data_IF_973960147967
#
_entry.id   IF_973960147967
#
_cell.length_a   1.000
_cell.length_b   1.000
_cell.length_c   1.000
_cell.angle_alpha   90.00
_cell.angle_beta   90.00
_cell.angle_gamma   90.00
#
_symmetry.space_group_name_H-M   'P 1'
#
loop_
_entity.id
_entity.type
_entity.pdbx_description
1 polymer ?
#
# COMPACT_ATOMS: atom_id res chain seq x y z
N UNK A 1 3.38 20.01 6.95
CA UNK A 1 4.41 19.35 5.78
C UNK A 1 3.70 19.91 4.78
N UNK A 2 3.67 19.63 3.39
CA UNK A 2 3.24 20.12 2.12
C UNK A 2 2.93 18.54 1.60
N UNK A 3 1.26 18.17 1.47
CA UNK A 3 1.13 16.49 1.00
C UNK A 3 1.84 16.15 -0.31
N UNK A 4 1.67 17.19 -1.22
CA UNK A 4 3.09 16.47 -1.98
C UNK A 4 3.94 16.13 -1.73
N UNK A 5 5.00 17.11 -0.52
CA UNK A 5 6.24 16.12 -0.32
C UNK A 5 6.44 14.79 0.23
N UNK A 6 4.94 15.04 1.25
CA UNK A 6 4.56 13.69 1.76
C UNK A 6 4.30 12.54 0.76
N UNK A 7 3.34 12.74 -0.15
CA UNK A 7 3.31 11.80 -1.16
C UNK A 7 4.43 11.37 -1.58
N UNK A 8 5.64 12.22 -2.29
CA UNK A 8 7.17 11.52 -2.74
C UNK A 8 7.92 10.95 -1.60
N UNK A 9 7.80 11.63 -0.47
CA UNK A 9 8.31 10.77 0.58
C UNK A 9 7.81 9.18 0.56
N UNK A 10 6.66 9.08 0.77
CA UNK A 10 6.25 7.71 0.37
C UNK A 10 6.19 6.90 -0.28
N UNK A 11 6.44 7.55 -1.70
CA UNK A 11 6.73 7.06 -2.95
C UNK A 11 8.12 6.23 -2.93
N UNK A 12 8.77 7.18 -2.17
CA UNK A 12 10.34 6.57 -2.35
C UNK A 12 10.38 5.67 -0.92
N UNK A 13 9.75 6.18 0.10
CA UNK A 13 9.93 4.77 1.24
C UNK A 13 9.45 3.42 0.68
N UNK A 14 8.44 3.57 -0.20
CA UNK A 14 7.85 2.58 -0.77
C UNK A 14 8.47 1.23 -1.63
N UNK A 15 9.19 2.03 -2.33
CA UNK A 15 10.68 1.56 -3.97
C UNK A 15 11.27 1.29 -3.17
N UNK A 16 11.88 1.33 -1.90
CA UNK A 16 13.04 1.08 -1.52
C UNK A 16 12.78 -0.83 -0.27
N UNK A 17 11.73 -0.11 -0.03
CA UNK A 17 10.70 -1.20 0.78
C UNK A 17 10.63 -2.60 -0.67
N UNK A 18 10.66 -2.65 -1.18
CA UNK A 18 10.19 -3.88 -1.82
C UNK A 18 11.63 -4.51 -2.29
N UNK A 19 12.19 -3.83 -2.55
CA UNK A 19 14.14 -4.26 -2.40
C UNK A 19 13.95 -5.56 -0.92
N UNK A 20 13.95 -4.44 0.03
CA UNK A 20 14.58 -5.37 1.41
C UNK A 20 13.56 -6.46 1.98
N UNK A 21 12.29 -6.13 1.55
CA UNK A 21 11.22 -7.08 1.91
C UNK A 21 11.55 -8.21 0.63
N UNK A 22 11.77 -8.09 -0.58
CA UNK A 22 12.36 -9.52 -0.91
C UNK A 22 13.03 -10.29 -0.88
N UNK A 23 14.31 -9.87 -0.26
CA UNK A 23 15.45 -10.38 0.41
C UNK A 23 15.63 -10.64 1.85
N UNK A 24 14.60 -10.12 2.39
CA UNK A 24 14.33 -10.70 4.09
C UNK A 24 13.01 -12.25 3.48
N UNK A 25 12.03 -12.03 2.89
CA UNK A 25 11.19 -13.15 2.46
C UNK A 25 12.06 -14.14 2.09
N UNK A 26 13.11 -13.85 1.50
CA UNK A 26 14.24 -15.21 1.33
C UNK A 26 14.75 -15.64 1.73
N UNK A 27 15.56 -15.10 2.86
CA UNK A 27 16.16 -15.35 4.06
C UNK A 27 15.23 -16.25 5.43
N UNK A 28 13.87 -15.63 5.48
CA UNK A 28 13.56 -16.50 6.79
C UNK A 28 11.74 -15.89 6.48
N UNK A 29 11.30 -16.04 5.12
CA UNK A 29 10.36 -16.37 4.82
C UNK A 29 8.87 -14.96 5.37
N UNK A 30 7.85 -15.13 4.44
CA UNK A 30 7.16 -14.24 4.30
C UNK A 30 6.20 -14.24 5.89
N UNK A 31 6.42 -14.85 6.42
CA UNK A 31 5.64 -15.20 8.10
C UNK A 31 6.40 -14.01 9.24
N UNK A 32 7.49 -14.38 9.10
CA UNK A 32 8.74 -13.92 9.85
C UNK A 32 8.65 -12.21 9.36
N UNK A 33 8.61 -12.08 8.18
CA UNK A 33 8.69 -10.92 7.29
C UNK A 33 7.57 -9.85 8.44
N UNK A 34 6.13 -10.48 8.25
CA UNK A 34 5.24 -9.94 8.59
C UNK A 34 5.55 -9.03 10.13
N UNK A 35 5.84 -10.05 10.72
CA UNK A 35 6.38 -9.96 12.38
C UNK A 35 7.02 -8.95 12.47
N UNK A 36 8.10 -8.59 11.71
CA UNK A 36 9.03 -7.88 11.48
C UNK A 36 8.42 -6.51 11.28
N UNK A 37 7.39 -6.54 10.62
CA UNK A 37 7.01 -5.21 10.29
C UNK A 37 5.76 -5.00 11.04
N UNK A 38 5.10 -6.04 11.35
CA UNK A 38 3.94 -5.62 12.98
C UNK A 38 4.79 -4.85 13.94
N UNK A 39 6.18 -5.38 13.90
CA UNK A 39 6.64 -4.45 15.39
C UNK A 39 7.14 -3.05 14.72
N UNK A 40 7.55 -2.61 13.93
CA UNK A 40 7.66 -1.68 13.48
C UNK A 40 6.44 -0.34 13.19
N UNK A 41 5.54 -1.23 13.20
CA UNK A 41 4.32 -0.48 13.19
C UNK A 41 3.82 -0.17 14.39
N UNK A 42 3.95 -0.82 14.92
CA UNK A 42 4.02 -1.02 16.81
C UNK A 42 4.40 -0.11 17.39
N UNK A 43 5.74 0.08 16.81
CA UNK A 43 7.17 1.51 17.37
C UNK A 43 6.05 2.41 16.59
N UNK A 44 5.87 2.79 15.40
CA UNK A 44 5.45 3.88 15.46
C UNK A 44 4.01 4.10 16.09
N UNK A 45 2.92 3.56 15.83
CA UNK A 45 1.85 3.60 16.54
C UNK A 45 2.38 4.20 18.43
N UNK A 46 3.51 3.86 18.92
CA UNK A 46 3.92 4.00 20.29
C UNK A 46 4.31 5.66 20.30
N UNK A 47 4.76 6.13 19.23
CA UNK A 47 5.26 7.10 19.05
C UNK A 47 4.51 7.87 18.57
N UNK A 48 3.47 8.19 17.90
CA UNK A 48 2.24 8.08 17.38
C UNK A 48 1.65 8.94 18.18
N UNK A 49 1.22 7.82 19.04
CA UNK A 49 0.65 7.92 20.51
C UNK A 49 0.58 9.07 21.38
N UNK A 50 2.02 9.62 21.49
CA UNK A 50 2.44 10.73 22.26
C UNK A 50 1.39 12.06 21.48
N UNK A 51 1.33 11.87 20.91
CA UNK A 51 0.62 13.41 19.73
C UNK A 51 -0.66 13.24 19.77
N UNK A 52 -1.50 11.80 19.88
CA UNK A 52 -2.72 11.56 19.67
C UNK A 52 -3.71 11.55 20.79
N UNK A 53 -3.19 11.34 22.17
CA UNK A 53 -3.70 11.20 23.07
C UNK A 53 -4.84 12.33 23.49
N UNK A 54 -4.76 13.06 23.07
CA UNK A 54 -5.68 14.84 23.27
C UNK A 54 -6.97 14.23 21.96
N UNK A 55 -7.04 13.41 21.13
CA UNK A 55 -7.65 13.56 20.08
C UNK A 55 -8.69 11.96 20.66
N UNK A 56 -8.36 11.26 21.42
CA UNK A 56 -8.96 9.96 21.59
C UNK A 56 -10.58 10.02 21.96
N UNK A 57 -11.18 11.14 22.26
CA UNK A 57 -12.42 11.88 22.43
C UNK A 57 -13.29 12.23 21.40
N UNK A 58 -12.52 12.06 20.11
CA UNK A 58 -12.74 12.28 18.47
C UNK A 58 -13.79 10.66 18.12
N UNK A 59 -13.05 9.60 18.53
CA UNK A 59 -13.19 7.89 18.32
C UNK A 59 -14.47 7.76 18.63
N UNK A 60 -15.03 7.33 17.74
CA UNK A 60 -17.13 7.16 17.22
C UNK A 60 -16.44 5.52 17.46
N UNK A 61 -17.64 4.48 17.72
CA UNK A 61 -17.76 3.18 16.81
C UNK A 61 -18.12 2.99 15.78
N UNK A 62 -18.01 3.70 14.75
CA UNK A 62 -18.31 3.62 13.40
C UNK A 62 -16.77 4.19 12.97
N UNK A 63 -16.16 5.11 13.66
CA UNK A 63 -14.72 5.35 12.76
C UNK A 63 -13.55 4.31 13.30
N UNK A 64 -14.02 4.14 14.48
CA UNK A 64 -12.89 2.64 15.17
C UNK A 64 -13.59 1.40 14.36
N UNK A 65 -14.56 1.01 14.09
CA UNK A 65 -15.02 0.12 12.81
C UNK A 65 -14.18 0.40 11.57
N UNK A 66 -14.43 1.38 11.02
CA UNK A 66 -13.69 2.15 9.57
C UNK A 66 -11.85 1.77 10.05
N UNK A 67 -11.31 2.08 11.08
CA UNK A 67 -10.05 1.83 11.18
C UNK A 67 -9.54 0.44 11.56
N UNK A 68 -10.36 0.09 12.20
CA UNK A 68 -10.10 -1.35 12.08
C UNK A 68 -10.11 -2.45 10.87
N UNK A 69 -11.36 -1.71 9.77
CA UNK A 69 -11.36 -2.89 8.42
C UNK A 69 -10.65 -2.26 7.56
N UNK A 70 -9.70 -1.20 7.26
CA UNK A 70 -8.83 -0.42 7.13
C UNK A 70 -7.44 -1.54 7.39
N UNK A 71 -7.45 -0.78 8.47
CA UNK A 71 -6.00 -2.29 8.86
C UNK A 71 -6.22 -3.71 8.79
N UNK A 72 -7.38 -4.38 8.73
CA UNK A 72 -7.35 -5.73 8.54
C UNK A 72 -6.70 -5.57 7.15
N UNK A 73 -7.70 -5.00 6.51
CA UNK A 73 -7.48 -4.96 4.81
C UNK A 73 -6.29 -5.20 4.28
N UNK A 74 -5.43 -4.00 4.97
CA UNK A 74 -4.01 -3.59 4.70
C UNK A 74 -3.07 -4.71 5.08
N UNK A 75 -3.56 -5.61 6.26
CA UNK A 75 -2.52 -6.59 7.02
C UNK A 75 -2.75 -8.06 5.91
N UNK A 76 -4.17 -8.06 5.60
CA UNK A 76 -4.59 -9.40 4.47
C UNK A 76 -3.52 -9.17 3.20
N UNK A 77 -4.09 -7.62 2.12
CA UNK A 77 -3.70 -7.49 1.22
C UNK A 77 -1.80 -7.51 0.94
N UNK A 78 -1.50 -7.29 2.13
CA UNK A 78 -0.03 -6.95 2.05
C UNK A 78 0.68 -8.42 2.41
N UNK A 79 -0.16 -9.42 3.18
CA UNK A 79 0.87 -10.88 3.10
C UNK A 79 0.18 -11.64 1.82
N UNK A 80 -0.77 -11.32 1.24
CA UNK A 80 -1.21 -11.52 -0.64
C UNK A 80 0.00 -11.37 -1.17
N UNK A 81 0.87 -9.82 -1.12
CA UNK A 81 1.49 -9.30 -1.89
C UNK A 81 3.37 -10.18 -1.62
N UNK A 82 3.67 -10.72 -0.31
CA UNK A 82 4.41 -11.40 -0.02
C UNK A 82 4.10 -12.68 -0.21
N UNK A 83 3.66 -13.34 -0.07
CA UNK A 83 3.42 -14.45 -1.29
C UNK A 83 3.45 -14.25 -2.51
N UNK A 84 2.84 -13.49 -2.96
CA UNK A 84 2.95 -13.24 -4.45
C UNK A 84 4.33 -12.66 -5.22
N UNK A 85 4.89 -12.42 -4.21
CA UNK A 85 6.71 -12.12 -4.67
C UNK A 85 6.98 -13.12 -4.05
N UNK A 86 6.70 -14.47 -3.19
CA UNK A 86 7.27 -15.74 -3.37
C UNK A 86 7.48 -16.71 -4.20
N UNK A 87 5.98 -16.83 -5.04
CA UNK A 87 5.79 -17.63 -5.76
C UNK A 87 6.18 -17.06 -7.49
N UNK A 88 5.90 -15.92 -7.56
CA UNK A 88 6.38 -15.25 -8.62
C UNK A 88 7.92 -15.64 -9.06
N UNK A 89 8.07 -15.84 -10.44
CA UNK A 89 9.18 -16.29 -11.66
C UNK A 89 10.19 -14.68 -11.45
N UNK A 90 11.64 -15.12 -10.89
CA UNK A 90 12.31 -13.79 -10.27
C UNK A 90 12.14 -13.09 -11.83
N UNK A 91 12.10 -13.29 -13.00
CA UNK A 91 11.99 -12.61 -14.13
C UNK A 91 10.77 -11.76 -14.31
N UNK A 92 9.83 -12.10 -13.10
CA UNK A 92 8.69 -11.12 -13.32
C UNK A 92 8.14 -10.57 -12.08
N UNK A 93 9.43 -10.73 -10.69
CA UNK A 93 9.27 -9.75 -9.68
C UNK A 93 8.84 -7.84 -9.97
N UNK A 94 9.22 -7.80 -10.66
CA UNK A 94 8.81 -6.44 -10.96
C UNK A 94 7.59 -6.16 -11.63
N UNK A 95 7.11 -7.28 -12.71
CA UNK A 95 5.63 -7.37 -12.63
C UNK A 95 4.47 -7.53 -11.93
N UNK A 96 4.85 -8.53 -10.55
CA UNK A 96 4.59 -8.43 -9.14
C UNK A 96 4.26 -6.74 -8.73
N UNK A 97 5.75 -6.36 -8.08
CA UNK A 97 5.54 -5.47 -7.34
C UNK A 97 4.80 -4.38 -8.08
N UNK A 98 4.36 -4.13 -9.33
CA UNK A 98 3.98 -3.12 -9.63
C UNK A 98 2.50 -3.75 -10.14
N UNK A 99 1.91 -5.19 -9.97
CA UNK A 99 0.41 -5.41 -9.84
C UNK A 99 0.20 -4.99 -8.32
N UNK A 100 0.59 -5.28 -7.75
CA UNK A 100 0.83 -5.07 -5.74
C UNK A 100 0.50 -3.61 -5.72
N UNK A 101 1.32 -2.56 -6.46
CA UNK A 101 1.61 -1.36 -6.19
C UNK A 101 0.68 -0.45 -6.88
N UNK A 102 -0.45 -0.84 -7.76
CA UNK A 102 -1.65 -0.23 -8.23
C UNK A 102 -2.93 0.20 -7.73
N UNK A 103 -2.93 -0.31 -6.39
CA UNK A 103 -3.26 -0.29 -5.08
C UNK A 103 -4.27 1.26 -4.89
N UNK A 104 -3.25 1.99 -5.27
CA UNK A 104 -3.66 3.65 -5.53
C UNK A 104 -4.77 4.10 -6.95
N UNK A 105 -4.76 3.15 -7.27
CA UNK A 105 -5.45 3.44 -8.61
C UNK A 105 -6.64 2.64 -8.41
N UNK A 106 -7.09 1.78 -7.54
CA UNK A 106 -7.36 0.94 -7.42
C UNK A 106 -8.50 2.07 -6.49
N UNK A 107 -7.99 2.72 -5.44
CA UNK A 107 -8.82 3.32 -4.36
C UNK A 107 -9.14 4.73 -5.55
N UNK A 108 -8.72 4.86 -6.10
CA UNK A 108 -9.10 6.39 -7.07
C UNK A 108 -10.35 6.07 -7.10
N UNK A 109 -10.38 4.54 -8.23
CA UNK A 109 -12.23 4.68 -8.96
C UNK A 109 -12.78 4.01 -7.78
N UNK A 110 -12.96 3.33 -6.41
CA UNK A 110 -13.94 3.30 -5.49
C UNK A 110 -14.11 4.70 -5.11
N UNK A 111 -12.73 5.82 -4.35
CA UNK A 111 -12.78 7.06 -4.03
C UNK A 111 -13.81 7.83 -5.32
N UNK A 112 -14.32 7.59 -6.50
CA UNK A 112 -15.29 8.37 -7.33
C UNK A 112 -16.33 8.17 -6.86
N UNK A 113 -16.80 6.56 -6.17
CA UNK A 113 -18.15 6.37 -6.06
C UNK A 113 -18.50 7.17 -4.79
N UNK A 114 -17.43 6.88 -3.37
CA UNK A 114 -17.71 6.88 -2.02
C UNK A 114 -17.63 8.59 -1.97
N UNK A 115 -16.87 9.51 -2.40
CA UNK A 115 -16.56 10.49 -1.98
C UNK A 115 -15.76 11.77 -2.48
N UNK A 116 -15.32 11.39 -3.82
CA UNK A 116 -14.16 12.34 -4.14
C UNK A 116 -14.91 12.48 -5.93
N UNK A 117 -16.00 13.10 -6.38
CA UNK A 117 -15.52 12.81 -7.99
C UNK A 117 -14.23 13.03 -8.95
N UNK A 118 -13.85 12.24 -9.97
CA UNK A 118 -13.02 12.89 -10.50
C UNK A 118 -13.39 13.56 -11.91
N UNK A 119 -12.23 14.51 -12.10
CA UNK A 119 -12.41 15.38 -13.29
C UNK A 119 -12.29 14.97 -14.43
N UNK A 120 -12.22 15.36 -15.52
CA UNK A 120 -11.84 14.47 -17.12
C UNK A 120 -10.57 14.18 -16.95
N UNK A 121 -9.66 15.25 -16.54
CA UNK A 121 -7.91 14.56 -16.77
C UNK A 121 -7.61 13.49 -16.38
N UNK A 122 -7.92 13.39 -15.07
CA UNK A 122 -7.70 13.56 -13.79
C UNK A 122 -8.05 11.45 -14.29
N UNK A 123 -9.17 10.90 -14.89
CA UNK A 123 -9.52 10.10 -15.57
C UNK A 123 -8.49 9.67 -16.75
N UNK A 124 -7.69 10.69 -17.52
CA UNK A 124 -7.30 10.47 -18.33
C UNK A 124 -5.60 9.70 -17.74
N UNK A 125 -5.61 10.24 -16.37
CA UNK A 125 -4.13 9.75 -16.09
C UNK A 125 -4.03 8.52 -15.04
N UNK A 126 -5.61 8.36 -14.91
CA UNK A 126 -5.67 6.53 -14.53
C UNK A 126 -5.43 5.71 -15.27
N UNK A 127 -6.88 5.93 -16.70
CA UNK A 127 -6.23 5.16 -17.70
C UNK A 127 -5.14 4.95 -18.06
N UNK A 128 -3.68 6.17 -18.11
CA UNK A 128 -2.62 6.23 -18.52
C UNK A 128 -1.65 5.02 -17.52
N UNK A 129 -2.05 5.20 -16.22
CA UNK A 129 -1.36 4.47 -15.48
C UNK A 129 -1.95 2.77 -15.49
N UNK A 130 -2.83 2.81 -15.34
CA UNK A 130 -3.94 1.82 -15.45
C UNK A 130 -3.34 0.55 -16.99
N UNK A 131 -3.51 1.04 -18.22
CA UNK A 131 -2.64 0.50 -18.80
C UNK A 131 -1.23 0.75 -19.38
N UNK A 132 -0.28 1.86 -18.88
CA UNK A 132 0.76 2.04 -19.65
C UNK A 132 1.74 1.21 -18.47
N UNK A 133 1.52 0.41 -17.41
CA UNK A 133 1.87 -0.50 -16.26
C UNK A 133 1.90 -2.05 -16.94
N UNK A 134 0.79 -2.33 -17.30
CA UNK A 134 0.86 -3.45 -17.99
C UNK A 134 1.01 -3.75 -19.11
N UNK A 135 1.16 -2.66 -20.07
CA UNK A 135 2.01 -2.65 -21.40
C UNK A 135 3.65 -2.73 -21.11
N UNK A 136 4.27 -2.17 -20.47
CA UNK A 136 5.41 -1.94 -19.78
C UNK A 136 6.09 -3.33 -19.11
N UNK A 137 5.17 -4.05 -18.46
CA UNK A 137 5.39 -5.31 -18.25
C UNK A 137 5.29 -5.96 -19.27
N UNK A 138 4.96 -5.81 -19.55
CA UNK A 138 4.50 -7.04 -21.12
C UNK A 138 3.64 -8.54 -20.85
N UNK A 139 2.46 -7.92 -19.66
CA UNK A 139 1.25 -8.97 -19.32
C UNK A 139 0.01 -8.42 -20.28
N UNK A 140 0.10 -7.44 -21.11
CA UNK A 140 -1.40 -7.56 -22.70
C UNK A 140 -0.21 -6.92 -23.64
N UNK A 141 -0.53 -7.84 -24.59
CA UNK A 141 0.46 -7.98 -26.01
C UNK A 141 -0.06 -6.90 -26.72
#
# INVERSE_FOLDING_TARGET
MNWKIACLIAFATWSIYGFFGERAGKIHGEKINLIFETLAFILLAVVAASDAVGDFHKVTGRSAFNASMMGLLSAVGFWFMLYALKVVPQEQTGVALLISGMFPVGAMLVSHFVSAPLVGWQWAGIALVAAGMPLACGIIK
#
